data_IF_712129408409
#
_entry.id   IF_712129408409
#
_cell.length_a   1.000
_cell.length_b   1.000
_cell.length_c   1.000
_cell.angle_alpha   90.00
_cell.angle_beta   90.00
_cell.angle_gamma   90.00
#
_symmetry.space_group_name_H-M   'P 1'
#
loop_
_entity.id
_entity.type
_entity.pdbx_description
1 polymer ?
#
# COMPACT_ATOMS: atom_id res chain seq x y z
N UNK A 1 17.43 -8.15 21.90
CA UNK A 1 17.13 -7.94 22.85
C UNK A 1 15.30 -8.01 22.74
N UNK A 2 14.96 -9.25 23.29
CA UNK A 2 13.52 -9.82 23.12
C UNK A 2 12.32 -8.61 23.90
N UNK A 3 11.50 -8.10 23.16
CA UNK A 3 10.69 -7.05 23.37
C UNK A 3 9.73 -7.38 25.07
N UNK A 4 9.64 -8.68 25.18
CA UNK A 4 9.70 -9.30 26.51
C UNK A 4 10.72 -8.75 27.63
N UNK A 5 11.88 -8.39 27.48
CA UNK A 5 12.87 -8.07 28.17
C UNK A 5 13.36 -5.99 28.57
N UNK A 6 12.50 -5.91 27.10
CA UNK A 6 12.90 -4.50 27.08
C UNK A 6 11.59 -4.51 28.50
N UNK A 7 10.09 -4.61 28.36
CA UNK A 7 9.32 -4.05 28.84
C UNK A 7 9.73 -4.73 30.52
N UNK A 8 9.80 -5.61 31.18
CA UNK A 8 10.20 -6.36 31.90
C UNK A 8 11.70 -5.22 33.04
N UNK A 9 12.48 -4.75 32.02
CA UNK A 9 13.77 -3.78 32.30
C UNK A 9 12.77 -2.55 32.91
N UNK A 10 11.88 -2.10 31.53
CA UNK A 10 11.13 -0.61 32.09
C UNK A 10 10.41 -0.98 33.14
N UNK A 11 9.90 -1.78 33.47
CA UNK A 11 9.18 -1.97 34.16
C UNK A 11 9.66 -2.45 36.04
N UNK A 12 10.08 -3.41 35.80
CA UNK A 12 10.59 -3.53 37.25
C UNK A 12 12.35 -2.55 37.76
N UNK A 13 13.28 -2.04 36.50
CA UNK A 13 14.45 -1.77 36.93
C UNK A 13 14.19 0.13 36.77
N UNK A 14 13.04 0.44 35.75
CA UNK A 14 13.13 1.79 35.67
C UNK A 14 11.49 2.08 36.78
N UNK A 15 10.57 1.20 37.01
CA UNK A 15 9.45 1.39 37.76
C UNK A 15 9.07 2.51 36.55
N UNK A 16 8.77 2.06 35.11
CA UNK A 16 7.91 2.79 34.45
C UNK A 16 6.78 1.98 33.87
N UNK A 17 5.59 2.31 33.81
CA UNK A 17 4.20 1.23 33.98
C UNK A 17 4.16 1.77 31.96
N UNK A 18 4.20 0.57 31.79
CA UNK A 18 4.49 0.22 30.19
C UNK A 18 3.20 -0.78 29.51
N UNK A 19 2.23 -0.16 28.62
CA UNK A 19 1.35 -0.10 27.98
C UNK A 19 1.56 -0.72 26.71
N UNK A 20 1.49 -2.02 26.14
CA UNK A 20 1.82 -2.41 24.70
C UNK A 20 0.34 -2.68 24.02
N UNK A 21 0.56 -2.35 22.81
CA UNK A 21 -0.21 -2.61 22.14
C UNK A 21 -0.18 -3.85 21.25
N UNK A 22 -1.38 -4.68 20.55
CA UNK A 22 -1.35 -5.54 19.70
C UNK A 22 -0.16 -5.37 18.34
N UNK A 23 0.51 -5.74 18.02
CA UNK A 23 1.12 -5.72 16.74
C UNK A 23 0.50 -5.30 15.53
N UNK A 24 0.67 -4.43 15.08
CA UNK A 24 -0.78 -4.21 13.90
C UNK A 24 0.56 -4.25 12.48
N UNK A 25 -0.32 -5.25 11.81
CA UNK A 25 -0.20 -5.72 9.82
C UNK A 25 -0.55 -4.42 9.80
N UNK A 26 0.51 -3.72 8.51
CA UNK A 26 0.36 -2.50 7.76
C UNK A 26 0.05 -3.35 6.37
N UNK A 27 -1.14 -3.67 5.84
CA UNK A 27 -1.75 -3.84 4.58
C UNK A 27 -1.48 -2.86 3.83
N UNK A 28 -1.45 -3.02 1.73
CA UNK A 28 -1.63 -1.66 1.00
C UNK A 28 -2.81 -1.91 0.14
N UNK A 29 -3.31 -0.28 0.11
CA UNK A 29 -4.45 -0.75 -0.92
C UNK A 29 -4.07 -0.70 -2.41
N UNK A 30 -4.46 -1.09 -3.41
CA UNK A 30 -4.52 -1.16 -4.82
C UNK A 30 -5.35 -1.23 -5.72
N UNK A 31 -5.84 -1.62 -6.91
CA UNK A 31 -6.37 -1.74 -7.88
C UNK A 31 -6.08 -3.01 -9.10
N UNK A 32 -6.94 -3.64 -9.43
CA UNK A 32 -6.78 -4.91 -10.17
C UNK A 32 -7.28 -4.65 -11.55
N UNK A 33 -8.13 -3.45 -11.60
CA UNK A 33 -8.25 -3.12 -13.21
C UNK A 33 -7.86 -2.06 -13.41
N UNK A 34 -7.83 -1.47 -14.57
CA UNK A 34 -8.63 0.10 -14.81
C UNK A 34 -9.32 0.35 -14.95
N UNK A 35 -10.06 2.02 -15.04
CA UNK A 35 -11.17 2.41 -15.40
C UNK A 35 -11.11 3.29 -16.65
N UNK A 36 -9.85 2.84 -17.53
CA UNK A 36 -9.80 3.95 -18.65
C UNK A 36 -11.48 4.10 -19.30
N UNK A 37 -11.18 5.47 -19.62
CA UNK A 37 -12.84 5.92 -20.35
C UNK A 37 -13.78 5.90 -19.76
N UNK A 38 -13.51 5.56 -18.22
CA UNK A 38 -15.10 5.87 -17.37
C UNK A 38 -14.39 6.61 -15.95
N UNK A 39 -13.78 7.72 -16.17
CA UNK A 39 -13.26 8.70 -15.53
C UNK A 39 -14.86 9.08 -14.09
N UNK A 40 -13.94 8.85 -12.87
CA UNK A 40 -14.82 9.44 -12.02
C UNK A 40 -14.78 11.20 -11.54
N UNK A 41 -16.12 11.49 -11.55
CA UNK A 41 -16.50 13.12 -11.24
C UNK A 41 -16.43 13.36 -9.64
N UNK A 42 -15.00 14.59 -9.13
CA UNK A 42 -15.06 14.93 -8.32
C UNK A 42 -15.45 16.21 -8.26
N UNK A 43 -16.56 16.93 -7.21
CA UNK A 43 -16.92 18.18 -7.20
C UNK A 43 -16.42 18.64 -5.72
N UNK A 44 -16.39 19.82 -5.89
CA UNK A 44 -16.17 20.52 -5.03
C UNK A 44 -16.96 20.85 -4.08
N UNK A 45 -17.00 21.21 -2.68
CA UNK A 45 -18.27 21.27 -1.96
C UNK A 45 -19.07 22.72 -2.13
N UNK A 46 -18.40 23.82 -2.64
CA UNK A 46 -19.02 24.52 -3.47
C UNK A 46 -19.60 24.44 -5.03
N UNK A 47 -19.59 23.31 -5.45
CA UNK A 47 -19.54 22.46 -6.93
C UNK A 47 -19.63 23.61 -7.66
N UNK A 48 -18.36 24.30 -8.04
CA UNK A 48 -17.56 24.99 -9.12
C UNK A 48 -16.70 24.65 -9.77
N UNK A 49 -16.31 24.01 -9.16
CA UNK A 49 -14.95 22.87 -9.64
C UNK A 49 -15.32 21.48 -9.39
N UNK A 50 -15.07 20.97 -10.74
CA UNK A 50 -14.81 19.15 -11.35
C UNK A 50 -13.69 18.59 -11.11
N UNK A 51 -13.06 17.68 -11.08
CA UNK A 51 -12.03 17.29 -11.34
C UNK A 51 -12.22 15.19 -11.93
N UNK A 52 -11.71 15.02 -12.85
CA UNK A 52 -12.10 13.94 -13.77
C UNK A 52 -10.87 12.60 -13.63
N UNK A 53 -10.90 12.13 -13.06
CA UNK A 53 -10.06 10.97 -12.29
C UNK A 53 -9.80 9.57 -13.11
N UNK A 54 -9.12 9.17 -14.01
CA UNK A 54 -8.83 7.63 -14.26
C UNK A 54 -7.85 6.83 -13.10
N UNK A 55 -8.20 5.79 -12.75
CA UNK A 55 -6.48 4.88 -12.39
C UNK A 55 -6.25 3.84 -13.00
N UNK A 56 -5.42 3.04 -12.82
CA UNK A 56 -4.82 2.38 -13.34
C UNK A 56 -3.67 1.59 -12.72
N UNK A 57 -3.66 0.41 -12.51
CA UNK A 57 -2.32 -0.55 -11.86
C UNK A 57 -1.21 -0.35 -12.47
N UNK A 58 -0.31 0.19 -11.72
CA UNK A 58 1.34 -0.01 -12.51
C UNK A 58 1.98 -0.86 -12.56
N UNK A 59 2.44 -1.47 -13.79
CA UNK A 59 3.04 -3.04 -13.84
C UNK A 59 4.45 -3.13 -12.51
N UNK A 60 4.14 -4.50 -12.32
CA UNK A 60 4.90 -5.09 -10.80
C UNK A 60 7.01 -4.60 -10.95
N UNK A 61 6.97 -4.77 -12.30
CA UNK A 61 8.62 -4.33 -12.14
C UNK A 61 8.85 -2.77 -12.23
N UNK A 62 7.71 -1.77 -12.39
CA UNK A 62 7.96 -0.02 -11.97
C UNK A 62 7.89 -0.25 -10.42
N UNK A 63 6.39 -0.98 -10.02
CA UNK A 63 6.09 -0.43 -8.40
C UNK A 63 7.67 -1.18 -7.69
N UNK A 64 8.76 -1.97 -8.45
CA UNK A 64 9.41 -2.59 -7.65
C UNK A 64 10.49 -1.64 -7.62
N UNK A 65 11.25 -1.05 -9.24
CA UNK A 65 12.02 -0.12 -8.90
C UNK A 65 11.48 1.10 -8.31
N UNK A 66 10.81 1.87 -8.16
CA UNK A 66 10.00 2.49 -7.50
C UNK A 66 10.11 2.42 -5.85
N UNK A 67 9.86 1.20 -5.82
CA UNK A 67 10.13 0.86 -3.69
C UNK A 67 12.37 0.86 -4.09
N UNK A 68 12.65 0.56 -4.59
CA UNK A 68 14.32 0.41 -4.77
C UNK A 68 14.88 2.20 -4.74
N UNK A 69 13.61 2.97 -5.12
CA UNK A 69 14.32 3.94 -4.89
C UNK A 69 14.67 5.08 -6.58
N UNK A 70 14.49 4.65 -7.13
CA UNK A 70 15.16 4.37 -8.51
C UNK A 70 14.56 5.58 -9.10
N UNK A 71 12.89 5.73 -8.81
CA UNK A 71 12.41 7.54 -9.22
C UNK A 71 12.61 8.13 -7.50
N UNK A 72 12.75 9.46 -7.51
CA UNK A 72 12.53 10.22 -6.81
C UNK A 72 11.07 10.38 -6.30
N UNK A 73 10.72 10.84 -4.98
CA UNK A 73 9.71 11.06 -4.19
C UNK A 73 8.99 12.29 -4.19
N UNK A 74 7.86 12.93 -4.39
CA UNK A 74 7.33 14.57 -4.18
C UNK A 74 6.95 14.66 -5.73
N UNK A 75 6.98 15.98 -5.29
CA UNK A 75 6.47 16.66 -6.41
C UNK A 75 7.11 16.96 -7.48
N UNK A 76 7.23 16.70 -8.91
CA UNK A 76 8.41 16.54 -10.02
C UNK A 76 8.08 18.31 -10.75
N UNK A 77 8.89 19.02 -10.60
CA UNK A 77 9.23 19.77 -11.21
C UNK A 77 9.06 19.86 -12.70
N UNK A 78 8.66 21.01 -13.44
CA UNK A 78 8.61 20.73 -14.42
C UNK A 78 9.79 20.20 -15.64
N UNK A 79 11.29 21.05 -14.98
CA UNK A 79 12.48 20.92 -15.46
C UNK A 79 12.82 18.88 -15.61
N UNK A 80 12.33 18.55 -14.07
CA UNK A 80 12.67 16.96 -14.38
C UNK A 80 11.42 16.22 -14.78
N UNK A 81 10.77 16.78 -15.64
CA UNK A 81 9.70 15.67 -15.89
C UNK A 81 9.96 14.93 -17.16
N UNK A 82 10.81 15.54 -17.76
CA UNK A 82 11.26 15.00 -19.21
C UNK A 82 12.63 13.81 -18.86
N UNK A 83 13.13 14.04 -17.46
CA UNK A 83 14.35 13.07 -16.89
C UNK A 83 13.51 11.63 -16.23
N UNK A 84 12.11 12.31 -15.85
CA UNK A 84 11.54 11.06 -14.87
C UNK A 84 11.29 10.34 -15.81
N UNK A 85 10.18 11.09 -16.98
CA UNK A 85 9.71 10.39 -17.97
C UNK A 85 10.79 9.28 -19.19
N UNK A 86 11.69 9.49 -19.11
CA UNK A 86 12.29 8.86 -19.82
C UNK A 86 12.98 7.61 -18.59
N UNK A 87 12.83 7.44 -17.42
CA UNK A 87 13.29 6.67 -16.65
C UNK A 87 12.05 5.33 -16.78
N UNK A 88 11.29 6.16 -16.58
CA UNK A 88 9.63 5.14 -16.51
C UNK A 88 9.83 4.58 -18.06
N UNK A 89 10.03 5.39 -19.22
CA UNK A 89 9.94 4.49 -20.69
C UNK A 89 11.06 3.50 -20.58
N UNK A 90 12.00 3.67 -20.18
CA UNK A 90 12.82 2.14 -19.73
C UNK A 90 12.15 1.21 -19.69
N UNK A 91 11.21 1.17 -18.08
CA UNK A 91 10.00 0.06 -18.01
C UNK A 91 8.99 0.04 -18.63
N UNK A 92 9.18 0.00 -20.14
CA UNK A 92 7.85 0.09 -21.13
C UNK A 92 6.22 1.12 -20.61
N UNK A 93 6.57 2.11 -19.84
CA UNK A 93 5.34 2.82 -19.95
C UNK A 93 5.84 3.97 -20.73
N UNK A 94 4.15 4.70 -21.31
CA UNK A 94 4.35 5.37 -22.42
C UNK A 94 5.16 6.84 -22.00
N UNK A 95 6.13 6.71 -22.19
CA UNK A 95 7.09 8.36 -22.52
C UNK A 95 6.44 9.39 -22.29
N UNK A 96 5.30 9.86 -23.34
CA UNK A 96 4.54 10.77 -23.79
C UNK A 96 3.73 11.60 -22.55
N UNK A 97 2.89 10.42 -21.74
CA UNK A 97 2.45 9.97 -20.58
C UNK A 97 3.28 10.64 -19.18
N UNK A 98 4.14 9.84 -19.02
CA UNK A 98 4.62 9.85 -17.87
C UNK A 98 5.76 11.52 -17.86
N UNK A 99 5.95 12.22 -19.52
CA UNK A 99 6.28 13.55 -19.03
C UNK A 99 5.49 14.69 -18.83
N UNK A 100 3.95 14.01 -18.42
CA UNK A 100 3.12 15.05 -17.71
C UNK A 100 3.05 14.39 -16.33
N UNK A 101 4.20 13.71 -15.56
CA UNK A 101 3.57 13.47 -14.32
C UNK A 101 3.82 14.72 -13.40
N UNK A 102 2.96 14.81 -11.94
CA UNK A 102 3.01 16.25 -11.26
C UNK A 102 4.15 15.51 -9.60
N UNK A 103 3.57 14.27 -9.32
CA UNK A 103 4.35 13.81 -8.46
C UNK A 103 4.00 12.27 -8.49
N UNK A 104 5.47 11.62 -7.84
CA UNK A 104 5.18 10.34 -7.14
C UNK A 104 5.15 10.60 -5.20
N UNK A 105 4.65 9.77 -4.99
CA UNK A 105 4.39 9.35 -3.84
C UNK A 105 4.22 7.85 -3.41
N UNK A 106 5.20 7.47 -3.17
CA UNK A 106 5.82 6.18 -2.98
C UNK A 106 6.24 5.24 -4.07
N UNK A 107 4.70 4.43 -3.91
CA UNK A 107 5.15 3.43 -5.62
C UNK A 107 3.90 3.53 -5.78
N UNK A 108 3.30 5.29 -5.99
CA UNK A 108 1.85 5.41 -6.86
C UNK A 108 2.15 6.96 -7.80
N UNK A 109 1.89 7.16 -8.58
CA UNK A 109 1.48 8.70 -9.13
C UNK A 109 1.23 8.80 -9.75
N UNK A 110 1.15 10.53 -9.64
CA UNK A 110 0.10 11.53 -9.92
C UNK A 110 0.77 11.69 -11.51
N UNK A 111 -0.42 12.01 -12.45
CA UNK A 111 -0.02 12.27 -13.99
C UNK A 111 -1.11 13.07 -14.13
N UNK A 112 -0.74 14.43 -14.90
CA UNK A 112 -2.11 15.41 -15.97
C UNK A 112 -1.93 14.96 -17.08
N UNK A 113 -3.01 14.94 -17.64
CA UNK A 113 -3.58 13.60 -18.85
C UNK A 113 -4.72 15.17 -19.48
N UNK A 114 -4.39 16.33 -19.22
CA UNK A 114 -5.85 17.20 -19.34
C UNK A 114 -5.31 17.46 -20.77
N UNK A 115 -5.93 18.34 -21.22
CA UNK A 115 -5.71 19.54 -22.53
C UNK A 115 -5.99 20.72 -22.22
N UNK A 116 -5.43 21.82 -21.98
CA UNK A 116 -5.90 22.91 -22.78
C UNK A 116 -7.34 23.63 -21.28
N UNK A 117 -6.83 23.20 -19.74
CA UNK A 117 -7.47 23.54 -19.19
C UNK A 117 -6.68 24.67 -18.32
N UNK A 118 -7.92 25.98 -18.33
CA UNK A 118 -7.76 27.48 -18.16
C UNK A 118 -7.56 26.96 -16.40
N UNK A 119 -6.43 28.18 -16.24
CA UNK A 119 -6.30 28.18 -14.52
C UNK A 119 -5.88 26.64 -13.82
N UNK A 120 -5.28 25.48 -14.45
CA UNK A 120 -5.11 24.51 -13.92
C UNK A 120 -3.53 24.81 -12.96
N UNK A 121 -2.68 25.53 -13.89
CA UNK A 121 -1.58 25.38 -12.93
C UNK A 121 -1.30 26.17 -11.42
N UNK A 122 -2.29 26.91 -11.24
CA UNK A 122 -2.86 27.17 -10.02
C UNK A 122 -3.18 26.70 -8.77
N UNK A 123 -3.80 25.51 -9.15
CA UNK A 123 -4.65 24.58 -8.54
C UNK A 123 -3.55 23.04 -7.91
N UNK A 124 -1.97 23.07 -8.75
CA UNK A 124 -1.27 22.30 -9.60
C UNK A 124 -1.08 21.30 -7.80
N UNK A 125 -0.73 22.55 -6.60
CA UNK A 125 0.09 21.79 -5.59
C UNK A 125 -1.68 21.70 -4.75
N UNK A 126 -2.74 22.04 -4.86
CA UNK A 126 -3.61 21.45 -3.99
C UNK A 126 -3.69 20.40 -4.37
N UNK A 127 -4.00 19.85 -6.20
CA UNK A 127 -4.24 18.60 -6.65
C UNK A 127 -2.93 17.35 -6.04
N UNK A 128 -1.87 17.93 -6.19
CA UNK A 128 -0.90 16.78 -5.32
C UNK A 128 -0.99 16.97 -3.90
N UNK A 129 -1.52 17.84 -3.24
CA UNK A 129 -1.96 17.32 -1.93
C UNK A 129 -3.13 16.31 -1.75
N UNK A 130 -3.88 16.78 -2.51
CA UNK A 130 -5.70 15.86 -2.45
C UNK A 130 -4.70 14.25 -2.94
N UNK A 131 -4.08 14.15 -4.12
CA UNK A 131 -3.29 12.90 -4.24
C UNK A 131 -2.68 12.29 -2.78
N UNK A 132 -2.08 12.69 -2.62
CA UNK A 132 -0.64 12.67 -1.27
C UNK A 132 -1.83 12.14 0.07
N UNK A 133 -2.84 12.70 0.26
CA UNK A 133 -3.63 12.08 1.24
C UNK A 133 -4.45 10.73 1.19
N UNK A 134 -4.51 10.95 -0.27
CA UNK A 134 -5.35 9.47 -0.60
C UNK A 134 -4.15 8.44 -0.74
N UNK A 135 -2.70 8.99 -1.31
CA UNK A 135 -1.51 7.51 -0.72
C UNK A 135 -1.52 7.00 0.28
N UNK A 136 -1.79 7.71 1.21
CA UNK A 136 -2.09 7.48 2.69
C UNK A 136 -3.14 6.80 3.55
N UNK A 137 -3.97 7.25 2.94
CA UNK A 137 -5.49 6.77 3.04
C UNK A 137 -6.08 6.25 1.78
N UNK A 138 -6.23 5.20 1.37
CA UNK A 138 -7.04 4.59 0.62
C UNK A 138 -8.52 4.67 0.91
N UNK A 139 -9.20 3.78 0.22
CA UNK A 139 -10.61 4.34 0.28
C UNK A 139 -11.40 3.27 0.58
N UNK A 140 -10.43 2.00 0.50
CA UNK A 140 -11.06 0.34 1.25
C UNK A 140 -10.81 0.48 3.03
N UNK A 141 -9.63 0.73 3.48
CA UNK A 141 -10.07 0.80 4.90
C UNK A 141 -8.71 1.87 5.29
N UNK A 142 -8.24 2.64 5.05
CA UNK A 142 -7.53 3.73 5.44
C UNK A 142 -6.08 3.37 5.44
N UNK A 143 -5.88 2.46 4.61
CA UNK A 143 -4.43 1.81 4.12
C UNK A 143 -3.58 2.74 3.52
N UNK A 144 -2.30 2.54 3.22
CA UNK A 144 -1.63 3.18 1.97
C UNK A 144 -1.84 2.55 1.02
N UNK A 145 -1.66 3.74 -0.22
CA UNK A 145 -1.76 2.65 -1.68
C UNK A 145 -0.37 2.12 -1.87
N UNK A 146 -0.47 1.58 -2.87
CA UNK A 146 1.18 1.15 -3.67
C UNK A 146 0.19 0.38 -5.03
N UNK A 147 1.22 0.84 -6.04
CA UNK A 147 1.50 0.59 -7.45
C UNK A 147 0.09 1.55 -8.16
N UNK A 148 0.47 2.45 -8.29
CA UNK A 148 -1.30 2.83 -8.72
C UNK A 148 -0.49 4.10 -9.38
N UNK A 149 -1.23 4.09 -10.48
CA UNK A 149 -1.02 5.41 -11.47
C UNK A 149 -2.53 6.30 -11.26
N UNK A 150 -2.49 7.66 -11.14
CA UNK A 150 -3.42 8.50 -10.87
C UNK A 150 -3.02 9.52 -12.11
N UNK A 151 -4.79 9.45 -13.34
CA UNK A 151 -4.26 9.93 -14.43
C UNK A 151 -5.83 11.39 -14.16
N UNK A 152 -5.06 12.57 -13.85
CA UNK A 152 -6.20 13.41 -14.40
C UNK A 152 -6.80 14.24 -15.46
N UNK A 153 -7.97 13.28 -15.78
CA UNK A 153 -8.00 13.92 -17.53
C UNK A 153 -9.00 14.70 -18.17
N UNK A 154 -9.39 15.47 -16.99
CA UNK A 154 -9.82 16.61 -17.29
C UNK A 154 -10.60 17.85 -16.12
N UNK A 155 -10.97 19.10 -16.39
CA UNK A 155 -11.26 19.44 -14.88
C UNK A 155 -12.20 20.61 -15.24
N UNK A 156 -13.07 21.31 -14.77
CA UNK A 156 -13.83 22.01 -14.74
C UNK A 156 -13.86 23.23 -13.17
N UNK A 157 -12.77 24.45 -13.60
CA UNK A 157 -12.61 24.80 -12.89
C UNK A 157 -13.00 26.37 -12.97
N UNK A 158 -14.15 26.99 -11.44
CA UNK A 158 -14.41 28.34 -11.71
C UNK A 158 -13.10 29.25 -12.38
N UNK A 159 -13.47 30.14 -12.72
CA UNK A 159 -12.52 31.56 -13.37
C UNK A 159 -12.46 32.09 -11.98
N UNK A 160 -12.79 32.75 -11.20
CA UNK A 160 -12.04 33.23 -9.44
C UNK A 160 -11.54 32.27 -8.94
N UNK A 161 -10.70 32.90 -8.91
CA UNK A 161 -9.44 31.66 -7.51
C UNK A 161 -9.99 32.07 -5.94
N UNK A 162 -10.98 32.65 -5.21
CA UNK A 162 -11.49 32.69 -4.07
C UNK A 162 -12.01 31.15 -4.57
N UNK A 163 -12.52 30.58 -5.87
CA UNK A 163 -13.87 29.50 -5.99
C UNK A 163 -12.69 28.23 -5.94
N UNK A 164 -11.76 28.38 -5.71
CA UNK A 164 -10.65 27.35 -6.23
C UNK A 164 -9.74 26.94 -4.82
N UNK A 165 -9.83 27.54 -3.82
CA UNK A 165 -9.05 27.52 -2.84
C UNK A 165 -9.01 25.88 -2.14
N UNK A 166 -7.37 25.86 -0.86
CA UNK A 166 -7.81 24.70 -0.85
C UNK A 166 -8.73 23.47 -0.11
N UNK A 167 -9.79 24.23 0.35
CA UNK A 167 -11.02 24.27 1.09
C UNK A 167 -11.56 23.53 -0.31
N UNK A 168 -11.83 23.90 -1.49
CA UNK A 168 -12.39 23.53 -2.62
C UNK A 168 -11.95 22.33 -3.31
N UNK A 169 -10.41 22.61 -3.33
CA UNK A 169 -9.90 21.60 -4.63
C UNK A 169 -9.22 20.27 -3.79
N UNK A 170 -9.12 20.66 -2.57
CA UNK A 170 -8.47 19.32 -2.08
C UNK A 170 -9.54 18.36 -1.93
N UNK A 171 -10.88 18.49 -1.36
CA UNK A 171 -11.91 17.35 -0.84
C UNK A 171 -12.26 16.68 -2.28
N UNK A 172 -12.11 17.60 -3.24
CA UNK A 172 -12.92 17.41 -4.85
C UNK A 172 -12.09 16.54 -5.40
N UNK A 173 -10.49 16.63 -5.49
CA UNK A 173 -9.61 15.86 -5.82
C UNK A 173 -9.47 14.63 -4.84
N UNK A 174 -9.40 14.31 -3.73
CA UNK A 174 -9.53 13.37 -2.57
C UNK A 174 -10.51 12.55 -3.41
N UNK A 175 -11.88 13.07 -3.66
CA UNK A 175 -12.73 11.95 -3.42
C UNK A 175 -13.25 11.66 -5.13
N UNK A 176 -12.45 12.03 -5.69
CA UNK A 176 -12.35 12.04 -7.54
C UNK A 176 -11.68 10.94 -7.51
N UNK A 177 -10.18 10.86 -6.78
CA UNK A 177 -9.60 9.61 -6.89
C UNK A 177 -10.00 8.41 -5.91
N UNK A 178 -10.68 8.49 -4.78
CA UNK A 178 -11.19 7.38 -3.79
C UNK A 178 -12.29 6.79 -4.57
N UNK A 179 -13.06 7.78 -5.62
CA UNK A 179 -13.72 6.95 -6.25
C UNK A 179 -13.62 6.35 -7.69
N UNK A 180 -12.80 6.95 -8.04
CA UNK A 180 -11.61 6.12 -9.20
C UNK A 180 -11.11 4.78 -8.78
N UNK A 181 -10.80 4.77 -7.74
CA UNK A 181 -10.42 3.50 -7.20
C UNK A 181 -11.05 2.46 -6.67
N UNK A 182 -12.27 2.44 -6.36
CA UNK A 182 -13.49 2.05 -6.01
C UNK A 182 -14.19 1.07 -7.14
N UNK A 183 -14.13 2.28 -8.14
CA UNK A 183 -14.86 1.61 -9.76
C UNK A 183 -13.31 0.89 -10.52
N UNK A 184 -12.30 0.58 -10.19
CA UNK A 184 -11.02 -0.23 -10.83
C UNK A 184 -10.51 -1.54 -9.76
N UNK A 185 -12.17 -1.84 -9.23
CA UNK A 185 -11.79 -3.09 -8.36
C UNK A 185 -10.62 -2.77 -7.35
N UNK A 186 -10.84 -2.00 -6.47
CA UNK A 186 -9.68 -2.37 -5.12
C UNK A 186 -9.69 -3.90 -4.75
N UNK A 187 -8.23 -4.07 -4.26
CA UNK A 187 -7.69 -5.04 -3.96
C UNK A 187 -7.12 -4.75 -2.56
N UNK A 188 -6.64 -5.67 -1.90
CA UNK A 188 -5.40 -5.49 -0.89
C UNK A 188 -4.21 -6.40 -0.82
N UNK A 189 -3.12 -5.63 -0.51
CA UNK A 189 -1.62 -6.59 -0.28
C UNK A 189 -0.94 -6.76 0.77
N UNK A 190 -0.97 -7.89 1.15
CA UNK A 190 -0.86 -8.32 2.48
C UNK A 190 0.96 -8.86 2.62
N UNK A 191 1.83 -8.12 3.63
CA UNK A 191 3.04 -7.82 3.95
C UNK A 191 3.30 -9.43 4.20
N UNK A 192 4.47 -9.77 3.25
CA UNK A 192 5.32 -11.14 3.55
C UNK A 192 6.71 -10.79 4.34
N UNK A 193 7.20 -11.90 4.78
CA UNK A 193 8.59 -12.41 5.06
C UNK A 193 8.74 -13.77 4.51
N UNK A 194 10.05 -13.77 3.76
CA UNK A 194 11.24 -14.60 4.44
C UNK A 194 11.61 -15.09 5.13
N UNK A 195 11.46 -16.90 5.54
CA UNK A 195 11.63 -17.94 6.62
C UNK A 195 12.84 -18.53 6.47
N UNK A 196 13.72 -18.86 7.29
CA UNK A 196 14.84 -19.78 7.01
C UNK A 196 14.70 -20.65 9.05
N UNK A 197 14.44 -21.60 8.77
CA UNK A 197 14.61 -22.45 10.20
C UNK A 197 15.18 -23.94 9.82
N UNK A 198 16.01 -23.72 10.31
CA UNK A 198 17.29 -24.94 10.60
C UNK A 198 16.77 -25.42 11.81
N UNK A 199 16.77 -26.62 11.81
CA UNK A 199 15.99 -27.36 13.12
C UNK A 199 16.57 -29.46 12.76
N UNK A 200 17.15 -30.14 13.79
CA UNK A 200 17.14 -31.48 13.53
C UNK A 200 16.09 -32.11 12.51
N UNK A 201 16.73 -33.45 12.18
CA UNK A 201 15.78 -34.29 11.05
C UNK A 201 14.75 -34.64 11.91
N UNK A 202 14.81 -35.03 12.77
CA UNK A 202 13.82 -35.64 13.98
C UNK A 202 12.39 -34.77 13.64
N UNK A 203 12.73 -33.33 14.40
CA UNK A 203 11.61 -32.37 14.34
C UNK A 203 11.00 -31.88 13.25
N UNK A 204 11.91 -32.27 12.57
CA UNK A 204 11.20 -31.36 10.24
C UNK A 204 10.14 -31.24 10.15
N UNK A 205 9.43 -32.27 10.63
CA UNK A 205 7.88 -32.50 10.44
C UNK A 205 6.85 -31.59 11.22
N UNK A 206 7.49 -31.33 12.43
CA UNK A 206 6.71 -30.06 13.29
C UNK A 206 7.03 -29.11 12.32
N UNK A 207 8.27 -28.58 12.23
CA UNK A 207 8.51 -27.32 11.40
C UNK A 207 7.60 -27.25 10.15
N UNK A 208 7.92 -27.93 9.71
CA UNK A 208 6.74 -27.69 8.12
C UNK A 208 5.15 -27.46 8.51
N UNK A 209 4.58 -28.32 9.10
CA UNK A 209 3.15 -28.67 9.93
C UNK A 209 3.22 -27.06 10.15
N UNK A 210 3.59 -25.60 11.29
CA UNK A 210 3.72 -24.88 11.32
C UNK A 210 3.91 -24.03 10.44
N UNK A 211 4.66 -23.77 9.85
CA UNK A 211 4.85 -22.94 8.35
C UNK A 211 3.44 -23.29 7.68
N UNK A 212 3.21 -24.09 7.41
CA UNK A 212 2.00 -25.03 6.58
C UNK A 212 0.59 -24.14 6.92
N UNK A 213 0.40 -24.61 8.35
CA UNK A 213 -0.70 -24.23 8.90
C UNK A 213 -1.00 -22.40 8.85
N UNK A 214 0.17 -21.95 8.70
CA UNK A 214 0.28 -20.37 8.70
C UNK A 214 0.58 -19.85 7.45
N UNK A 215 -0.18 -20.27 6.67
CA UNK A 215 -0.18 -20.10 4.84
C UNK A 215 1.55 -19.70 4.49
N UNK A 216 2.31 -20.42 5.13
CA UNK A 216 3.55 -20.54 4.56
C UNK A 216 3.36 -20.95 3.45
N UNK A 217 4.40 -20.66 2.34
CA UNK A 217 5.02 -21.50 1.41
C UNK A 217 6.49 -22.22 1.53
N UNK A 218 6.51 -23.33 1.87
CA UNK A 218 7.84 -23.88 1.47
C UNK A 218 8.50 -23.64 0.18
N UNK A 219 9.52 -23.11 -0.29
CA UNK A 219 10.30 -23.34 -1.45
C UNK A 219 11.49 -24.15 -1.74
N UNK A 220 11.95 -24.83 -0.04
CA UNK A 220 13.13 -25.51 -0.39
C UNK A 220 13.66 -26.11 1.13
N UNK A 221 14.00 -27.55 0.91
CA UNK A 221 14.34 -27.74 1.85
C UNK A 221 15.59 -28.96 2.15
N UNK A 222 16.84 -28.20 2.17
CA UNK A 222 18.17 -28.78 1.93
C UNK A 222 18.24 -29.73 3.51
N UNK A 223 18.83 -30.38 3.05
CA UNK A 223 19.42 -31.47 4.41
C UNK A 223 20.88 -31.32 4.41
N UNK A 224 21.45 -30.93 5.54
CA UNK A 224 22.97 -31.60 5.92
C UNK A 224 23.36 -32.27 7.16
N UNK A 225 23.29 -33.58 6.91
CA UNK A 225 23.85 -34.56 8.00
C UNK A 225 22.57 -34.64 8.87
N UNK A 226 22.89 -34.14 10.17
CA UNK A 226 21.73 -34.16 10.89
C UNK A 226 20.65 -33.07 11.13
N UNK A 227 20.79 -32.77 10.33
CA UNK A 227 20.16 -30.82 10.31
C UNK A 227 19.71 -30.73 8.89
N UNK A 228 18.79 -30.13 9.15
CA UNK A 228 17.36 -30.07 7.74
C UNK A 228 17.13 -28.27 8.13
N UNK A 229 16.78 -27.62 6.67
CA UNK A 229 16.85 -26.46 6.57
C UNK A 229 15.38 -25.61 6.18
N UNK A 230 14.13 -25.79 6.42
CA UNK A 230 12.92 -24.85 5.57
C UNK A 230 13.28 -23.68 5.55
N UNK A 231 13.29 -23.49 4.29
CA UNK A 231 13.18 -22.11 3.58
C UNK A 231 11.98 -21.92 2.41
N UNK A 232 11.01 -20.72 2.55
CA UNK A 232 10.03 -20.52 1.94
C UNK A 232 9.66 -18.88 2.37
N UNK A 233 8.64 -18.56 2.33
CA UNK A 233 8.13 -17.47 2.92
C UNK A 233 6.18 -17.51 3.80
N UNK A 234 5.64 -16.81 4.44
CA UNK A 234 4.63 -16.50 5.22
C UNK A 234 4.29 -15.53 5.05
N UNK A 235 2.81 -15.05 5.53
CA UNK A 235 2.44 -13.49 5.65
C UNK A 235 2.97 -12.98 7.15
N UNK A 236 2.98 -11.73 7.34
CA UNK A 236 3.83 -11.18 8.59
C UNK A 236 2.32 -11.40 9.77
N UNK A 237 0.96 -11.01 9.01
CA UNK A 237 -0.10 -11.38 10.07
C UNK A 237 -0.58 -12.58 10.24
N UNK A 238 0.40 -14.19 10.13
CA UNK A 238 0.26 -15.81 10.80
C UNK A 238 1.68 -15.32 11.51
N UNK A 239 2.55 -14.56 11.53
CA UNK A 239 3.81 -14.90 12.33
C UNK A 239 3.70 -14.46 13.72
N UNK A 240 2.32 -14.21 14.18
CA UNK A 240 2.27 -13.67 15.78
C UNK A 240 1.94 -15.20 16.46
N UNK A 241 2.20 -15.55 17.29
CA UNK A 241 2.95 -16.78 18.15
C UNK A 241 3.66 -17.67 17.82
N UNK A 242 4.03 -17.39 16.36
CA UNK A 242 4.62 -18.35 15.94
C UNK A 242 6.33 -18.69 16.69
N UNK A 243 6.58 -17.65 17.22
CA UNK A 243 7.87 -18.32 18.27
C UNK A 243 7.39 -19.30 19.49
N UNK A 244 6.74 -19.06 20.10
CA UNK A 244 6.51 -20.35 20.57
C UNK A 244 5.82 -21.92 20.52
N UNK A 245 4.98 -21.24 19.22
CA UNK A 245 4.34 -22.75 18.75
C UNK A 245 5.92 -23.65 17.84
N UNK A 246 6.61 -22.90 17.33
CA UNK A 246 7.56 -23.49 17.10
C UNK A 246 8.48 -24.24 17.96
N UNK A 247 9.10 -22.94 18.97
CA UNK A 247 9.73 -23.74 19.86
C UNK A 247 8.89 -25.33 20.81
N UNK A 248 7.58 -24.94 20.91
CA UNK A 248 6.75 -26.18 21.05
C UNK A 248 7.16 -27.72 20.71
N UNK A 249 6.75 -27.18 19.12
CA UNK A 249 7.16 -28.14 18.14
C UNK A 249 8.48 -29.06 17.98
N UNK A 250 9.11 -28.34 18.43
CA UNK A 250 10.73 -28.53 18.03
C UNK A 250 11.61 -28.51 19.47
N UNK A 251 10.86 -28.63 20.39
CA UNK A 251 11.51 -28.71 21.87
C UNK A 251 12.63 -27.69 21.97
N UNK A 252 12.51 -26.66 21.38
CA UNK A 252 13.51 -25.50 21.61
C UNK A 252 14.63 -25.76 20.88
N UNK A 253 14.67 -26.77 19.84
CA UNK A 253 16.36 -26.97 18.78
C UNK A 253 15.78 -26.41 17.64
N UNK A 254 14.82 -25.44 17.23
CA UNK A 254 15.21 -24.82 16.33
C UNK A 254 15.55 -23.33 16.01
N UNK A 255 16.08 -22.99 15.43
CA UNK A 255 16.86 -21.45 15.17
C UNK A 255 16.19 -21.12 13.88
N UNK A 256 15.42 -19.84 13.70
CA UNK A 256 15.15 -19.17 12.58
C UNK A 256 15.56 -17.59 12.18
N UNK A 257 15.53 -17.38 11.47
CA UNK A 257 15.22 -15.87 10.99
C UNK A 257 14.08 -15.14 9.89
N UNK A 258 13.59 -14.33 10.11
CA UNK A 258 13.12 -13.62 9.17
C UNK A 258 13.04 -12.38 8.38
N UNK A 259 12.99 -11.97 7.30
CA UNK A 259 13.40 -10.92 6.75
C UNK A 259 12.45 -10.85 5.62
N UNK A 260 11.94 -9.06 5.30
CA UNK A 260 10.78 -8.62 4.60
C UNK A 260 11.22 -9.12 3.50
N UNK A 261 10.04 -9.74 2.85
CA UNK A 261 9.87 -10.16 1.45
C UNK A 261 8.50 -9.40 0.15
N UNK A 262 8.45 -8.11 1.27
CA UNK A 262 7.53 -7.13 0.33
C UNK A 262 6.01 -7.65 0.54
N UNK A 263 5.76 -7.33 -0.57
CA UNK A 263 3.98 -7.62 -0.65
C UNK A 263 3.14 -8.41 -1.58
N UNK A 264 2.27 -9.33 -1.01
CA UNK A 264 1.26 -10.25 -2.56
C UNK A 264 0.14 -10.04 -2.33
N UNK A 265 -0.53 -9.95 -3.38
CA UNK A 265 -2.20 -10.07 -3.31
C UNK A 265 -3.20 -10.88 -1.78
N UNK A 266 -3.58 -10.18 -0.84
CA UNK A 266 -4.67 -10.93 0.07
C UNK A 266 -5.26 -11.73 -1.03
N UNK A 267 -5.51 -13.28 -0.44
CA UNK A 267 -6.30 -13.98 -1.20
C UNK A 267 -7.86 -13.35 -1.10
N UNK A 268 -8.86 -13.57 -1.73
CA UNK A 268 -9.77 -13.32 -1.80
C UNK A 268 -10.56 -13.45 -1.20
N UNK A 269 -10.76 -14.60 -0.61
CA UNK A 269 -11.65 -15.40 0.45
C UNK A 269 -11.13 -14.26 1.41
N UNK A 270 -10.11 -13.80 2.37
CA UNK A 270 -9.94 -13.36 3.37
C UNK A 270 -10.24 -11.97 3.18
N UNK A 271 -10.61 -11.13 1.55
CA UNK A 271 -11.11 -9.34 1.53
C UNK A 271 -11.86 -9.07 2.84
N UNK A 272 -12.36 -9.56 2.33
CA UNK A 272 -13.78 -9.00 3.91
C UNK A 272 -13.62 -9.23 5.14
N UNK A 273 -13.44 -10.05 5.58
CA UNK A 273 -12.85 -10.54 7.06
C UNK A 273 -11.48 -9.24 7.26
N UNK A 274 -10.93 -9.42 6.40
CA UNK A 274 -9.14 -8.47 6.69
C UNK A 274 -9.29 -7.04 6.79
N UNK A 275 -10.41 -6.39 5.55
CA UNK A 275 -11.02 -5.38 5.94
C UNK A 275 -11.50 -4.89 6.77
N UNK A 276 -12.49 -5.73 7.08
CA UNK A 276 -13.37 -5.41 8.40
C UNK A 276 -12.97 -4.88 9.97
N UNK A 277 -11.63 -6.66 9.90
CA UNK A 277 -10.82 -6.25 10.74
C UNK A 277 -10.04 -4.95 11.07
N UNK A 278 -9.47 -4.43 10.24
CA UNK A 278 -8.84 -3.08 9.78
C UNK A 278 -9.62 -1.86 10.26
N UNK A 279 -10.24 -2.21 9.75
CA UNK A 279 -11.50 -0.85 9.35
C UNK A 279 -12.38 -0.76 11.15
N UNK A 280 -12.03 -2.03 11.82
CA UNK A 280 -12.92 -1.76 12.95
C UNK A 280 -11.53 -1.53 13.81
N UNK A 281 -10.70 -1.62 13.87
CA UNK A 281 -9.15 -0.85 14.57
C UNK A 281 -8.90 -0.03 14.45
N UNK A 282 -9.53 0.76 13.56
CA UNK A 282 -9.28 2.19 12.55
C UNK A 282 -10.58 2.86 13.28
N UNK A 283 -11.29 2.15 13.76
CA UNK A 283 -12.82 3.14 14.21
C UNK A 283 -13.39 3.76 12.39
N UNK A 284 -13.58 2.41 12.09
CA UNK A 284 -14.23 3.20 10.53
C UNK A 284 -15.64 2.51 10.68
N UNK A 285 -16.71 3.08 10.03
CA UNK A 285 -18.15 2.09 9.66
C UNK A 285 -17.49 0.75 8.94
N UNK A 286 -18.30 -0.33 9.40
CA UNK A 286 -17.99 -1.99 9.40
C UNK A 286 -17.98 -1.52 7.58
N UNK A 287 -18.87 -1.13 6.90
CA UNK A 287 -18.73 -1.36 5.67
C UNK A 287 -18.29 -0.43 4.56
N UNK A 288 -17.52 -0.95 3.83
CA UNK A 288 -16.74 0.18 2.51
C UNK A 288 -17.48 0.98 1.77
N UNK A 289 -16.99 2.21 1.82
CA UNK A 289 -18.14 3.13 1.13
C UNK A 289 -18.05 2.50 -0.03
N UNK A 290 -19.14 2.95 -0.66
CA UNK A 290 -19.69 2.81 -2.24
C UNK A 290 -18.75 3.85 -3.18
N UNK A 291 -18.70 3.88 -4.50
CA UNK A 291 -18.57 5.18 -5.33
C UNK A 291 -19.17 6.10 -5.08
N UNK A 292 -20.88 6.05 -4.89
CA UNK A 292 -22.07 7.20 -4.57
C UNK A 292 -21.43 7.61 -3.67
N UNK A 293 -20.79 7.61 -2.41
CA UNK A 293 -20.29 8.14 -1.22
C UNK A 293 -19.51 9.04 -1.53
N UNK A 294 -18.23 9.19 -2.63
CA UNK A 294 -17.57 10.22 -3.07
C UNK A 294 -17.90 11.13 -4.39
N UNK A 295 -19.71 10.93 -4.88
CA UNK A 295 -20.13 11.71 -5.78
C UNK A 295 -20.57 13.18 -5.53
N UNK A 296 -20.70 13.18 -4.03
CA UNK A 296 -21.53 14.73 -3.52
C UNK A 296 -20.55 15.84 -3.16
#
# INVERSE_FOLDING_TARGET
MCSSDLIYRLEEEQGIKVSVSDPIVVYRESISLDNKGRAFEGKSPNRHNRFYIEAEPLPDDVTRAMREGIFGDGAVRNQDAKEVGNKFAEFGMDKNLMRKIYAIHGTNVLVNDTKGIQNLHETRELIIEGFNDVCKKGPVADEPLMGVMVRLVDAKLHEDAIHRGPAQTIPAVRNAIKGALLRSKSVIFEPMQNIRIDAPNDVIGGVTREVTTRRGVIEDMPVDGNTASVIGKMPIAESFGFSNDIRAATQGRAIWNTENSGYVHLPAQLFDKVTSEIRERKGLKAEIPGEAHYMD
#
